data_IF_818268939470
#
_entry.id   IF_818268939470
#
_cell.length_a   1.000
_cell.length_b   1.000
_cell.length_c   1.000
_cell.angle_alpha   90.00
_cell.angle_beta   90.00
_cell.angle_gamma   90.00
#
_symmetry.space_group_name_H-M   'P 1'
#
loop_
_entity.id
_entity.type
_entity.pdbx_description
1 polymer ?
#
# COMPACT_ATOMS: atom_id res chain seq x y z
N UNK A 1 55.24 -1.11 44.94
CA UNK A 1 54.97 -0.11 43.57
C UNK A 1 54.06 -2.01 42.95
N UNK A 2 52.43 -2.35 43.19
CA UNK A 2 51.57 -2.98 42.17
C UNK A 2 50.82 -2.62 41.77
N UNK A 3 50.57 -1.71 40.73
CA UNK A 3 49.10 -0.99 40.16
C UNK A 3 49.07 -1.08 38.69
N UNK A 4 50.00 -2.46 38.34
CA UNK A 4 49.51 -2.21 36.78
C UNK A 4 48.77 -3.34 36.24
N UNK A 5 48.01 -4.13 36.74
CA UNK A 5 47.39 -5.48 36.56
C UNK A 5 45.48 -4.96 36.59
N UNK A 6 45.41 -3.95 37.43
CA UNK A 6 43.71 -3.46 37.52
C UNK A 6 43.03 -2.68 36.00
N UNK A 7 43.80 -2.12 35.33
CA UNK A 7 43.67 -1.35 34.35
C UNK A 7 43.26 -2.54 32.85
N UNK A 8 43.89 -3.54 32.76
CA UNK A 8 44.22 -4.21 31.85
C UNK A 8 43.04 -5.17 31.94
N UNK A 9 42.51 -5.46 33.20
CA UNK A 9 41.08 -6.49 33.63
C UNK A 9 39.99 -5.62 33.30
N UNK A 10 39.69 -4.13 33.64
CA UNK A 10 39.00 -3.77 33.34
C UNK A 10 38.85 -2.85 31.63
N UNK A 11 39.56 -3.04 31.06
CA UNK A 11 39.93 -2.72 29.59
C UNK A 11 39.24 -4.06 29.02
N UNK A 12 39.97 -5.45 29.33
CA UNK A 12 39.14 -6.36 28.75
C UNK A 12 37.53 -6.47 28.97
N UNK A 13 37.03 -6.16 30.01
CA UNK A 13 35.94 -6.50 30.74
C UNK A 13 34.95 -5.42 29.80
N UNK A 14 35.27 -4.11 29.36
CA UNK A 14 34.61 -2.97 28.64
C UNK A 14 34.52 -3.72 27.31
N UNK A 15 35.91 -4.40 26.25
CA UNK A 15 35.67 -4.61 25.40
C UNK A 15 34.68 -5.84 25.50
N UNK A 16 34.56 -6.87 26.01
CA UNK A 16 33.65 -8.00 26.48
C UNK A 16 32.24 -7.36 25.85
N UNK A 17 31.66 -6.30 27.03
CA UNK A 17 30.56 -5.80 27.11
C UNK A 17 29.80 -4.79 25.57
N UNK A 18 31.16 -4.19 24.74
CA UNK A 18 31.14 -3.75 23.87
C UNK A 18 30.87 -4.75 22.68
N UNK A 19 31.05 -6.32 22.94
CA UNK A 19 30.76 -7.36 21.97
C UNK A 19 29.45 -7.62 22.23
N UNK A 20 28.89 -7.37 23.15
CA UNK A 20 27.30 -8.71 23.45
C UNK A 20 26.12 -7.15 22.49
N UNK A 21 26.28 -6.62 21.92
CA UNK A 21 24.92 -5.97 20.73
C UNK A 21 25.09 -6.28 19.13
N UNK A 22 25.34 -7.75 19.68
CA UNK A 22 24.89 -8.61 18.24
C UNK A 22 23.22 -8.62 18.28
N UNK A 23 22.82 -7.78 17.50
CA UNK A 23 21.19 -7.41 17.28
C UNK A 23 20.71 -8.45 17.04
N UNK A 24 19.64 -8.90 17.43
CA UNK A 24 18.43 -9.91 17.67
C UNK A 24 17.60 -9.27 15.89
N UNK A 25 18.29 -9.77 15.06
CA UNK A 25 17.27 -9.24 13.57
C UNK A 25 16.58 -10.81 13.32
N UNK A 26 15.25 -10.43 14.07
CA UNK A 26 14.41 -11.70 13.65
C UNK A 26 13.75 -11.95 12.02
N UNK A 27 14.18 -12.41 11.33
CA UNK A 27 14.02 -12.93 10.10
C UNK A 27 12.59 -13.68 10.58
N UNK A 28 11.63 -13.47 9.59
CA UNK A 28 10.06 -13.81 9.53
C UNK A 28 10.42 -15.08 8.77
N UNK A 29 9.76 -16.45 9.50
CA UNK A 29 10.30 -17.02 8.67
C UNK A 29 8.63 -17.63 7.97
N UNK A 30 8.86 -17.58 6.72
CA UNK A 30 7.54 -17.74 5.14
C UNK A 30 6.76 -18.85 5.89
N UNK A 31 5.02 -18.35 6.09
CA UNK A 31 4.03 -20.03 6.50
C UNK A 31 4.40 -20.38 5.06
N UNK A 32 4.57 -21.38 5.06
CA UNK A 32 4.36 -23.08 4.04
C UNK A 32 3.22 -22.35 3.27
N UNK A 33 3.52 -22.47 2.05
CA UNK A 33 2.41 -22.88 0.93
C UNK A 33 1.35 -23.52 0.92
N UNK A 34 0.41 -23.09 0.97
CA UNK A 34 -1.02 -23.79 1.95
C UNK A 34 -2.17 -23.62 0.59
N UNK A 35 -2.00 -24.42 -0.82
CA UNK A 35 -2.93 -24.64 -1.92
C UNK A 35 -4.35 -24.19 -1.52
N UNK A 36 -5.11 -23.15 -2.08
CA UNK A 36 -6.13 -23.12 -3.05
C UNK A 36 -7.70 -23.51 -1.91
N UNK A 37 -7.26 -22.52 -0.76
CA UNK A 37 -8.72 -22.76 -0.40
C UNK A 37 -8.75 -21.02 0.29
N UNK A 38 -10.33 -20.78 -0.32
CA UNK A 38 -10.43 -18.99 -0.55
C UNK A 38 -9.89 -18.32 0.99
N UNK A 39 -9.55 -17.32 0.29
CA UNK A 39 -8.16 -16.19 1.22
C UNK A 39 -9.32 -15.57 2.25
N UNK A 40 -8.74 -16.58 3.60
CA UNK A 40 -9.63 -15.97 4.53
C UNK A 40 -9.00 -15.95 5.86
N UNK A 41 -8.92 -14.32 6.86
CA UNK A 41 -8.50 -13.84 7.68
C UNK A 41 -8.94 -13.81 8.44
N UNK A 42 -8.48 -13.74 9.84
CA UNK A 42 -9.15 -13.48 11.55
C UNK A 42 -8.25 -11.86 11.40
N UNK A 43 -9.84 -11.76 11.56
CA UNK A 43 -10.08 -9.96 11.74
C UNK A 43 -10.77 -9.79 13.10
N UNK A 44 -9.85 -8.97 14.86
CA UNK A 44 -10.39 -8.71 15.79
C UNK A 44 -11.09 -10.58 16.23
N UNK A 45 -10.80 -11.61 15.72
CA UNK A 45 -11.30 -13.05 15.86
C UNK A 45 -12.19 -13.56 15.41
N UNK A 46 -12.97 -12.42 14.05
CA UNK A 46 -13.58 -13.31 13.11
C UNK A 46 -13.36 -13.42 12.14
N UNK A 47 -13.31 -14.58 11.12
CA UNK A 47 -13.03 -14.72 9.69
C UNK A 47 -13.48 -13.85 8.99
N UNK A 48 -12.45 -13.60 8.49
CA UNK A 48 -13.09 -12.72 7.63
C UNK A 48 -13.07 -12.78 5.80
N UNK A 49 -13.61 -12.99 4.53
CA UNK A 49 -13.93 -13.81 3.65
C UNK A 49 -13.56 -12.88 2.63
N UNK A 50 -13.45 -13.54 0.86
CA UNK A 50 -13.60 -12.92 0.33
C UNK A 50 -14.89 -12.61 -0.62
N UNK A 51 -15.99 -13.05 0.29
CA UNK A 51 -16.93 -12.83 0.12
C UNK A 51 -17.51 -11.62 1.08
N UNK A 52 -16.72 -11.17 1.99
CA UNK A 52 -17.54 -10.41 2.99
C UNK A 52 -16.33 -9.01 2.82
N UNK A 53 -15.40 -9.34 2.13
CA UNK A 53 -14.94 -7.97 1.86
C UNK A 53 -15.21 -7.69 0.35
N UNK A 54 -15.63 -8.26 -0.97
CA UNK A 54 -16.41 -8.05 -2.22
C UNK A 54 -17.93 -7.66 -1.51
N UNK A 55 -18.56 -7.46 -0.88
CA UNK A 55 -19.80 -7.10 -0.17
C UNK A 55 -19.22 -5.35 0.17
N UNK A 56 -18.10 -5.22 -0.11
CA UNK A 56 -17.76 -3.52 0.23
C UNK A 56 -17.22 -2.34 -0.53
N UNK A 57 -16.48 -3.33 -1.64
CA UNK A 57 -15.62 -3.38 -2.41
C UNK A 57 -16.09 -4.12 -4.04
N UNK A 58 -16.00 -3.74 -5.41
CA UNK A 58 -16.30 -4.71 -6.68
C UNK A 58 -14.95 -4.90 -6.68
N UNK A 59 -14.82 -6.34 -7.02
CA UNK A 59 -13.54 -7.06 -7.25
C UNK A 59 -13.73 -7.32 -8.46
N UNK A 60 -14.22 -6.91 -9.66
CA UNK A 60 -14.31 -7.40 -10.48
C UNK A 60 -13.32 -7.31 -11.53
N UNK A 61 -12.91 -8.35 -12.19
CA UNK A 61 -11.47 -7.96 -12.89
C UNK A 61 -11.41 -6.26 -13.73
N UNK A 62 -10.60 -5.83 -14.15
CA UNK A 62 -11.20 -4.31 -15.21
C UNK A 62 -10.15 -5.44 -16.44
N UNK A 63 -11.32 -4.97 -17.40
CA UNK A 63 -10.95 -5.63 -18.98
C UNK A 63 -9.76 -4.96 -19.62
N UNK A 64 -9.23 -3.40 -18.76
CA UNK A 64 -8.37 -2.64 -19.53
C UNK A 64 -7.24 -3.44 -19.51
N UNK A 65 -6.94 -3.64 -18.14
CA UNK A 65 -5.79 -4.49 -18.02
C UNK A 65 -4.93 -5.53 -18.82
N UNK A 66 -5.73 -5.97 -19.51
CA UNK A 66 -5.61 -7.29 -20.51
C UNK A 66 -5.45 -6.54 -22.31
N UNK A 67 -5.58 -5.67 -22.17
CA UNK A 67 -5.18 -4.53 -23.56
C UNK A 67 -4.56 -3.66 -23.44
N UNK A 68 -4.23 -3.23 -22.38
CA UNK A 68 -3.30 -1.88 -22.17
C UNK A 68 -2.03 -2.71 -22.63
N UNK A 69 -1.12 -2.01 -23.69
CA UNK A 69 0.04 -2.25 -24.42
C UNK A 69 1.08 -0.56 -24.30
N UNK A 70 0.87 0.20 -23.30
CA UNK A 70 1.22 1.64 -23.40
C UNK A 70 1.38 2.40 -21.60
N UNK A 71 2.28 2.98 -21.65
CA UNK A 71 2.11 3.91 -20.46
C UNK A 71 1.64 5.14 -20.51
N UNK A 72 0.77 5.29 -19.61
CA UNK A 72 0.02 7.05 -19.61
C UNK A 72 -0.85 7.26 -18.22
N UNK A 73 -0.46 8.57 -17.62
CA UNK A 73 -0.59 9.22 -16.37
C UNK A 73 -1.44 10.66 -17.01
N UNK A 74 -2.09 10.59 -16.76
CA UNK A 74 -3.57 11.72 -17.21
C UNK A 74 -3.63 12.72 -15.76
N UNK A 75 -3.68 13.56 -16.16
CA UNK A 75 -3.96 14.23 -14.50
C UNK A 75 -4.44 15.91 -14.91
N UNK A 76 -5.62 15.79 -13.94
CA UNK A 76 -6.92 16.91 -14.12
C UNK A 76 -6.82 17.46 -12.93
N UNK A 77 -6.57 18.89 -12.58
CA UNK A 77 -6.47 19.54 -11.44
C UNK A 77 -7.81 20.66 -11.49
N UNK A 78 -8.51 20.85 -10.58
CA UNK A 78 -9.26 22.15 -10.61
C UNK A 78 -9.65 22.43 -8.94
N UNK A 79 -9.14 23.88 -8.59
CA UNK A 79 -8.73 24.29 -7.80
C UNK A 79 -7.48 24.89 -7.40
N UNK A 80 -7.19 24.78 -5.84
CA UNK A 80 -5.97 25.18 -5.62
C UNK A 80 -5.42 24.26 -4.47
N UNK A 81 -4.01 23.93 -4.65
CA UNK A 81 -3.04 22.72 -3.53
C UNK A 81 -3.52 21.78 -3.92
N UNK A 82 -4.24 21.32 -4.32
CA UNK A 82 -3.94 20.07 -5.10
C UNK A 82 -2.57 19.82 -5.32
N UNK A 83 -2.07 18.16 -5.03
CA UNK A 83 -0.82 17.58 -5.55
C UNK A 83 -1.28 16.44 -6.04
N UNK A 84 -0.19 15.50 -6.91
CA UNK A 84 -0.22 14.31 -7.13
C UNK A 84 1.21 14.15 -6.83
N UNK A 85 1.56 13.09 -6.82
CA UNK A 85 2.93 12.26 -6.58
C UNK A 85 2.99 10.74 -7.53
N UNK A 86 3.27 10.63 -8.54
CA UNK A 86 3.18 9.46 -8.69
C UNK A 86 4.13 8.71 -9.24
N UNK A 87 5.04 7.78 -9.08
CA UNK A 87 6.06 7.06 -9.34
C UNK A 87 5.53 5.71 -9.68
N UNK A 88 5.74 5.28 -10.99
CA UNK A 88 5.22 4.05 -11.58
C UNK A 88 6.24 3.69 -12.40
N UNK A 89 6.66 2.37 -12.50
CA UNK A 89 7.57 1.48 -13.07
C UNK A 89 7.07 0.13 -13.68
N UNK A 90 6.21 -0.15 -14.93
CA UNK A 90 5.46 -1.31 -15.00
C UNK A 90 5.91 -1.18 -16.43
N UNK A 91 5.00 -2.77 -17.01
CA UNK A 91 5.34 -2.63 -18.35
C UNK A 91 3.93 -1.98 -19.70
N UNK A 92 2.95 -2.24 -18.46
CA UNK A 92 2.03 -1.09 -19.35
C UNK A 92 1.17 -0.75 -18.02
N UNK A 93 0.60 0.40 -18.62
CA UNK A 93 -0.14 1.35 -17.28
C UNK A 93 -1.22 2.68 -18.10
N UNK A 94 -2.22 2.81 -17.15
CA UNK A 94 -3.42 3.72 -17.94
C UNK A 94 -3.88 4.46 -16.37
N UNK A 95 -3.62 5.76 -16.20
CA UNK A 95 -3.64 6.52 -14.91
C UNK A 95 -4.71 7.42 -15.22
N UNK A 96 -5.43 7.45 -14.49
CA UNK A 96 -6.49 8.90 -14.95
C UNK A 96 -6.86 9.24 -13.52
N UNK A 97 -6.38 10.58 -13.55
CA UNK A 97 -6.49 11.12 -11.58
C UNK A 97 -7.58 12.67 -11.53
N UNK A 98 -8.28 13.11 -11.36
CA UNK A 98 -8.81 14.12 -11.43
C UNK A 98 -9.26 14.57 -10.03
N UNK A 99 -8.80 15.63 -9.66
CA UNK A 99 -8.89 16.58 -8.58
C UNK A 99 -9.65 18.07 -8.66
N UNK A 100 -11.23 17.81 -7.54
CA UNK A 100 -11.83 19.06 -7.86
C UNK A 100 -12.18 19.08 -6.47
N UNK A 101 -11.44 20.64 -6.51
CA UNK A 101 -11.61 20.96 -4.99
C UNK A 101 -10.12 21.77 -4.67
N UNK A 102 -9.95 22.14 -3.22
CA UNK A 102 -8.70 22.06 -2.39
C UNK A 102 -7.95 21.24 -1.89
N UNK A 103 -6.74 21.53 -1.38
CA UNK A 103 -5.68 20.26 -0.96
C UNK A 103 -6.26 19.00 -0.68
N UNK A 104 -6.44 18.44 -1.72
CA UNK A 104 -6.66 17.28 -2.10
C UNK A 104 -4.92 16.52 -2.87
N UNK A 105 -4.80 15.23 -2.22
CA UNK A 105 -3.43 14.79 -2.23
C UNK A 105 -3.71 13.29 -3.11
N UNK A 106 -2.84 12.92 -4.08
CA UNK A 106 -2.90 11.66 -4.70
C UNK A 106 -1.72 11.27 -4.09
N UNK A 107 -1.16 10.24 -3.79
CA UNK A 107 0.32 9.34 -3.84
C UNK A 107 0.57 8.17 -4.23
N UNK A 108 0.96 7.93 -5.59
CA UNK A 108 0.78 6.54 -6.22
C UNK A 108 2.73 6.34 -5.90
N UNK A 109 2.88 4.74 -5.70
CA UNK A 109 3.65 4.31 -6.34
C UNK A 109 4.06 2.72 -6.65
N UNK A 110 3.71 2.50 -7.81
CA UNK A 110 3.65 1.16 -8.47
C UNK A 110 4.79 0.65 -8.86
N UNK A 111 5.39 -0.65 -8.78
CA UNK A 111 6.22 -1.62 -9.31
C UNK A 111 5.60 -2.46 -9.66
N UNK A 112 4.85 -2.90 -11.00
CA UNK A 112 4.36 -3.98 -11.15
C UNK A 112 4.56 -4.25 -12.62
N UNK A 113 3.53 -5.62 -13.04
CA UNK A 113 3.60 -5.55 -14.49
C UNK A 113 2.97 -4.48 -15.23
N UNK A 114 1.37 -4.76 -14.64
CA UNK A 114 0.44 -3.41 -15.82
C UNK A 114 -0.50 -2.96 -14.37
N UNK A 115 -1.25 -1.84 -14.48
CA UNK A 115 -1.50 -1.26 -13.81
C UNK A 115 -2.55 -0.35 -14.34
N UNK A 116 -3.77 0.02 -13.70
CA UNK A 116 -5.21 0.62 -14.47
C UNK A 116 -5.94 1.31 -13.33
N UNK A 117 -5.17 2.97 -13.11
CA UNK A 117 -6.33 3.55 -12.06
C UNK A 117 -6.92 4.29 -12.66
N UNK A 118 -8.35 4.78 -11.75
CA UNK A 118 -8.89 5.67 -12.13
C UNK A 118 -9.27 6.41 -10.61
N UNK A 119 -9.28 7.67 -10.56
CA UNK A 119 -9.13 7.95 -9.15
C UNK A 119 -8.96 9.93 -9.09
N UNK A 120 -10.75 9.77 -8.34
CA UNK A 120 -11.79 11.32 -8.59
C UNK A 120 -11.37 11.39 -7.31
N UNK A 121 -11.33 12.60 -6.96
CA UNK A 121 -11.74 13.72 -5.99
C UNK A 121 -12.50 14.89 -5.47
N UNK A 122 -13.53 14.90 -5.71
CA UNK A 122 -14.76 15.86 -5.31
C UNK A 122 -15.13 16.35 -3.81
N UNK A 123 -14.39 17.42 -3.58
CA UNK A 123 -14.30 17.93 -2.34
C UNK A 123 -12.87 18.48 -2.00
N UNK A 124 -12.51 18.77 -0.53
CA UNK A 124 -11.67 19.47 -0.23
C UNK A 124 -10.20 18.38 0.73
N UNK A 125 -9.13 18.18 1.43
CA UNK A 125 -8.33 17.67 1.92
C UNK A 125 -8.69 16.20 1.85
N UNK A 126 -8.97 15.40 0.44
CA UNK A 126 -9.23 14.25 0.43
C UNK A 126 -7.88 13.61 -0.06
N UNK A 127 -7.13 12.93 0.57
CA UNK A 127 -6.10 11.82 0.52
C UNK A 127 -6.82 10.31 -0.16
N UNK A 128 -5.10 10.24 -1.58
CA UNK A 128 -5.40 9.02 -2.07
C UNK A 128 -4.15 8.25 -1.66
N UNK A 129 -3.35 7.15 -0.81
CA UNK A 129 -2.30 7.33 -1.21
C UNK A 129 -2.46 5.67 -1.75
N UNK A 130 -1.87 4.72 -2.72
CA UNK A 130 -1.53 3.30 -3.19
C UNK A 130 -0.40 2.54 -3.41
N UNK A 131 0.35 1.93 -2.36
CA UNK A 131 1.68 1.72 -2.90
C UNK A 131 1.75 -0.13 -2.79
N UNK A 132 2.02 -0.25 -3.99
CA UNK A 132 2.46 -1.91 -4.44
C UNK A 132 3.09 -1.66 -5.44
N UNK A 133 4.30 -2.98 -5.07
CA UNK A 133 5.67 -3.40 -5.10
C UNK A 133 5.49 -5.05 -5.38
N UNK A 134 5.00 -5.16 -6.37
CA UNK A 134 5.15 -6.34 -6.98
C UNK A 134 5.37 -6.61 -8.45
N UNK A 135 6.46 -6.66 -8.75
CA UNK A 135 6.59 -7.31 -10.80
C UNK A 135 6.03 -7.90 -11.20
N UNK A 136 5.12 -8.66 -10.46
CA UNK A 136 3.99 -9.88 -11.62
C UNK A 136 2.82 -9.60 -11.45
N UNK A 137 2.28 -8.60 -10.38
CA UNK A 137 1.17 -8.10 -10.12
C UNK A 137 0.47 -7.50 -11.24
N UNK A 138 -0.97 -7.55 -11.57
CA UNK A 138 -1.70 -6.89 -12.77
C UNK A 138 -2.81 -6.20 -11.54
N UNK A 139 -2.73 -4.83 -11.16
CA UNK A 139 -3.88 -4.71 -10.07
C UNK A 139 -4.45 -3.42 -11.34
N UNK A 140 -5.79 -3.23 -10.48
CA UNK A 140 -6.14 -2.14 -10.75
C UNK A 140 -7.20 -1.54 -9.87
N UNK A 141 -7.10 -0.11 -9.77
CA UNK A 141 -7.89 0.55 -8.58
C UNK A 141 -9.36 1.87 -9.45
N UNK A 142 -10.02 1.77 -8.81
CA UNK A 142 -11.64 2.82 -9.75
C UNK A 142 -11.93 2.91 -8.52
N UNK A 143 -11.25 4.72 -7.79
CA UNK A 143 -11.87 5.27 -6.51
C UNK A 143 -12.13 6.56 -6.93
N UNK A 144 -13.63 7.03 -6.41
CA UNK A 144 -14.20 8.21 -6.48
C UNK A 144 -14.37 8.47 -4.94
N UNK A 145 -14.09 9.69 -3.99
CA UNK A 145 -13.69 10.02 -3.27
C UNK A 145 -14.46 11.39 -3.42
N UNK A 146 -16.06 11.47 -2.66
CA UNK A 146 -17.23 12.64 -2.73
C UNK A 146 -17.30 12.79 -1.50
N UNK A 147 -16.95 14.11 -0.84
CA UNK A 147 -16.82 14.61 0.77
C UNK A 147 -15.39 15.44 0.71
N UNK A 148 -15.80 15.85 1.98
CA UNK A 148 -14.85 16.63 2.29
C UNK A 148 -13.46 15.55 3.69
N UNK A 149 -12.30 15.94 3.84
CA UNK A 149 -11.45 14.67 4.62
C UNK A 149 -11.53 13.39 4.48
N UNK A 150 -11.67 12.98 3.15
CA UNK A 150 -11.76 11.35 2.96
C UNK A 150 -10.34 10.90 3.30
N UNK A 151 -10.40 9.65 3.53
CA UNK A 151 -8.43 9.25 3.64
C UNK A 151 -8.82 7.90 2.81
N UNK A 152 -8.19 7.12 1.92
CA UNK A 152 -8.10 5.94 1.51
C UNK A 152 -6.17 5.78 1.28
N UNK A 153 -6.18 4.71 1.72
CA UNK A 153 -4.64 4.33 2.04
C UNK A 153 -4.51 2.64 1.72
N UNK A 154 -3.79 2.17 0.61
CA UNK A 154 -3.62 1.13 0.32
C UNK A 154 -2.39 0.51 0.06
N UNK A 155 -1.83 -0.33 1.03
CA UNK A 155 -0.35 -0.91 0.92
C UNK A 155 -0.58 -2.77 0.38
N UNK A 156 0.28 -2.77 -0.84
CA UNK A 156 0.32 -4.50 -1.35
C UNK A 156 -0.72 -4.68 -1.91
N UNK A 157 -0.91 -5.79 -2.55
CA UNK A 157 -1.87 -6.34 -3.67
C UNK A 157 -2.23 -7.98 -3.45
N UNK A 158 -3.16 -8.70 -3.61
CA UNK A 158 -3.13 -9.76 -3.59
C UNK A 158 -4.42 -10.55 -4.53
N UNK A 159 -4.70 -11.53 -4.61
CA UNK A 159 -6.20 -12.42 -5.40
C UNK A 159 -7.35 -11.36 -5.16
N UNK A 160 -7.78 -11.21 -3.57
CA UNK A 160 -8.69 -10.54 -2.99
C UNK A 160 -8.55 -9.05 -3.61
N UNK A 161 -7.62 -7.94 -3.56
CA UNK A 161 -7.63 -6.63 -3.49
C UNK A 161 -6.68 -6.00 -4.40
N UNK A 162 -6.06 -7.24 -5.95
CA UNK A 162 -6.01 -6.43 -6.92
C UNK A 162 -6.33 -5.90 -8.22
N UNK A 163 -7.96 -6.10 -7.69
CA UNK A 163 -9.14 -5.07 -8.63
C UNK A 163 -9.78 -4.63 -7.42
N UNK A 164 -10.07 -3.16 -7.46
CA UNK A 164 -10.94 -2.51 -6.06
C UNK A 164 -11.65 -1.27 -7.16
N UNK A 165 -13.22 -1.39 -6.93
CA UNK A 165 -14.00 -0.05 -7.20
C UNK A 165 -14.71 0.19 -6.08
N UNK A 166 -14.76 1.41 -6.29
CA UNK A 166 -15.80 1.71 -5.11
C UNK A 166 -16.00 3.36 -5.14
N UNK A 167 -16.59 3.82 -4.39
CA UNK A 167 -17.38 5.34 -3.85
C UNK A 167 -17.09 5.30 -2.71
N UNK A 168 -16.32 6.07 -2.10
CA UNK A 168 -16.25 6.83 -0.81
C UNK A 168 -16.73 8.22 -0.52
N UNK A 169 -18.11 7.98 0.48
CA UNK A 169 -18.12 8.93 1.04
C UNK A 169 -17.81 9.60 2.58
N UNK A 170 -18.39 10.97 2.79
CA UNK A 170 -18.23 10.72 4.63
C UNK A 170 -18.81 10.05 5.42
N UNK A 171 -19.59 8.93 4.81
CA UNK A 171 -20.22 8.02 5.76
C UNK A 171 -18.95 7.02 6.49
N UNK A 172 -17.75 6.85 5.67
CA UNK A 172 -16.61 6.26 5.87
C UNK A 172 -15.60 6.68 5.08
N UNK A 173 -15.16 8.15 6.28
CA UNK A 173 -14.10 8.93 5.79
C UNK A 173 -12.61 7.95 5.93
N UNK A 174 -12.22 7.25 6.54
CA UNK A 174 -10.87 6.34 6.69
C UNK A 174 -11.26 4.90 6.06
N UNK A 175 -10.20 4.66 5.06
CA UNK A 175 -10.42 2.89 4.09
C UNK A 175 -8.85 3.12 3.92
N UNK A 176 -8.79 1.87 5.08
CA UNK A 176 -6.84 1.09 4.91
C UNK A 176 -7.21 0.02 4.55
N UNK A 177 -6.57 -0.44 3.60
CA UNK A 177 -6.12 -1.65 3.14
C UNK A 177 -4.75 -2.58 3.08
N UNK A 178 -4.10 -3.42 3.51
CA UNK A 178 -3.07 -4.15 3.58
C UNK A 178 -3.41 -5.60 3.19
N UNK A 179 -2.47 -5.49 2.26
CA UNK A 179 -3.04 -7.09 1.23
C UNK A 179 -1.05 -7.05 1.39
N UNK A 180 -0.30 -7.81 2.47
CA UNK A 180 1.02 -8.64 1.72
C UNK A 180 0.70 -10.05 1.62
N UNK A 181 1.51 -10.52 1.41
CA UNK A 181 2.04 -12.05 1.01
C UNK A 181 3.20 -12.45 2.30
#
# INVERSE_FOLDING_TARGET
>A
MKTINNNKCITVVLLIIFSLNFTWSQTYSEDEESESTEASTTVNGQEFSQSDFSSFFNTTPNVVLETIQSNSISIQQVGSTNNVSARVASRASEININQNGLNNNVNLTYQVDAVVATLGQNGNDNTILDYVIDPNAKVSLDLQQNGNNLTFDKFGTNEITKNIKFTQTEASPTIIIRSFN
#
